data_IF_819065109020
#
_entry.id   IF_819065109020
#
_cell.length_a   1.000
_cell.length_b   1.000
_cell.length_c   1.000
_cell.angle_alpha   90.00
_cell.angle_beta   90.00
_cell.angle_gamma   90.00
#
_symmetry.space_group_name_H-M   'P 1'
#
loop_
_entity.id
_entity.type
_entity.pdbx_description
1 polymer ?
#
# COMPACT_ATOMS: atom_id res chain seq x y z
N UNK A 1 7.72 10.46 -23.01
CA UNK A 1 7.09 9.27 -22.32
C UNK A 1 6.89 8.32 -23.38
N UNK A 2 6.17 8.36 -24.47
CA UNK A 2 6.32 6.90 -25.69
C UNK A 2 7.68 6.77 -25.70
N UNK A 3 8.50 7.15 -26.12
CA UNK A 3 10.10 7.23 -26.43
C UNK A 3 10.48 6.47 -25.22
N UNK A 4 10.14 7.02 -24.04
CA UNK A 4 10.52 5.81 -22.80
C UNK A 4 10.30 4.56 -22.83
N UNK A 5 9.05 4.36 -22.78
CA UNK A 5 8.32 3.29 -22.88
C UNK A 5 8.58 2.05 -24.09
N UNK A 6 8.98 2.80 -25.01
CA UNK A 6 10.01 2.27 -26.56
C UNK A 6 11.08 1.60 -26.21
N UNK A 7 11.77 2.09 -25.34
CA UNK A 7 13.56 2.05 -24.54
C UNK A 7 12.88 0.84 -23.41
N UNK A 8 11.86 1.00 -22.50
CA UNK A 8 11.77 0.27 -21.52
C UNK A 8 11.57 -1.17 -22.07
N UNK A 9 9.82 -1.33 -22.84
CA UNK A 9 10.51 -2.61 -23.43
C UNK A 9 11.37 -3.76 -24.28
N UNK A 10 12.51 -3.04 -23.85
CA UNK A 10 13.80 -3.75 -24.39
C UNK A 10 14.45 -3.73 -22.94
N UNK A 11 13.95 -3.72 -22.04
CA UNK A 11 14.69 -4.00 -21.01
C UNK A 11 14.20 -4.61 -19.61
N UNK A 12 12.45 -4.64 -19.87
CA UNK A 12 11.73 -4.88 -18.51
C UNK A 12 10.76 -5.93 -19.66
N UNK A 13 9.84 -7.04 -19.16
CA UNK A 13 9.13 -7.75 -19.17
C UNK A 13 7.82 -6.85 -19.40
N UNK A 14 6.56 -7.70 -19.63
CA UNK A 14 5.23 -6.96 -19.81
C UNK A 14 4.77 -6.16 -19.05
N UNK A 15 4.84 -7.19 -17.45
CA UNK A 15 4.05 -7.17 -16.34
C UNK A 15 5.08 -5.67 -15.64
N UNK A 16 6.71 -5.53 -15.49
CA UNK A 16 7.53 -4.69 -15.43
C UNK A 16 7.05 -3.23 -16.10
N UNK A 17 6.83 -3.39 -17.02
CA UNK A 17 6.54 -2.09 -18.24
C UNK A 17 4.96 -1.69 -17.61
N UNK A 18 4.06 -2.31 -17.37
CA UNK A 18 2.76 -2.02 -16.54
C UNK A 18 2.86 -1.66 -15.33
N UNK A 19 4.00 -1.57 -14.11
CA UNK A 19 4.62 -1.15 -13.03
C UNK A 19 5.36 -0.17 -13.18
N UNK A 20 5.78 0.52 -14.58
CA UNK A 20 6.82 1.27 -14.74
C UNK A 20 5.57 2.44 -15.20
N UNK A 21 4.09 1.95 -15.75
CA UNK A 21 3.38 2.81 -16.24
C UNK A 21 2.56 3.46 -15.42
N UNK A 22 2.20 2.45 -14.27
CA UNK A 22 1.46 2.87 -13.12
C UNK A 22 2.54 3.68 -11.71
N UNK A 23 3.47 3.61 -11.72
CA UNK A 23 4.64 4.47 -10.82
C UNK A 23 5.07 5.97 -12.08
N UNK A 24 4.67 5.89 -12.85
CA UNK A 24 4.66 7.19 -13.84
C UNK A 24 3.32 8.37 -13.33
N UNK A 25 2.46 7.04 -13.34
CA UNK A 25 1.04 7.46 -13.12
C UNK A 25 0.84 8.60 -11.98
N UNK A 26 1.71 8.01 -10.89
CA UNK A 26 1.34 8.56 -9.51
C UNK A 26 2.52 8.77 -9.11
N UNK A 27 3.48 9.35 -10.17
CA UNK A 27 4.72 10.36 -10.02
C UNK A 27 5.42 9.98 -9.08
N UNK A 28 5.54 8.85 -8.75
CA UNK A 28 6.52 8.13 -7.66
C UNK A 28 7.67 8.47 -7.15
N UNK A 29 8.59 8.43 -8.24
CA UNK A 29 10.23 8.97 -8.05
C UNK A 29 10.06 10.55 -8.29
N UNK A 30 8.99 11.46 -8.34
CA UNK A 30 9.21 13.01 -8.06
C UNK A 30 9.53 13.51 -6.86
N UNK A 31 9.59 13.03 -5.47
CA UNK A 31 10.20 13.79 -4.51
C UNK A 31 11.57 13.56 -4.32
N UNK A 32 11.79 11.87 -5.11
CA UNK A 32 13.15 11.59 -5.21
C UNK A 32 14.04 12.69 -6.13
N UNK A 33 13.70 13.02 -7.13
CA UNK A 33 14.48 14.14 -7.90
C UNK A 33 13.89 15.66 -7.32
N UNK A 34 13.27 16.00 -6.49
CA UNK A 34 13.31 17.28 -5.31
C UNK A 34 14.13 17.24 -4.56
N UNK A 35 14.41 15.92 -4.08
CA UNK A 35 15.39 16.06 -2.63
C UNK A 35 16.80 15.79 -3.79
N UNK A 36 17.43 15.18 -4.89
CA UNK A 36 18.62 15.98 -5.71
C UNK A 36 18.57 17.36 -6.00
N UNK A 37 17.92 17.94 -5.96
CA UNK A 37 17.98 19.28 -6.68
C UNK A 37 18.37 20.34 -5.47
N UNK A 38 17.41 19.88 -4.04
CA UNK A 38 17.56 20.54 -2.85
C UNK A 38 19.00 20.43 -2.06
N UNK A 39 19.23 19.23 -2.37
CA UNK A 39 20.75 18.54 -2.19
C UNK A 39 22.32 19.65 -3.10
N UNK A 40 21.95 19.24 -4.10
CA UNK A 40 22.96 19.97 -5.19
C UNK A 40 22.48 21.27 -5.07
N UNK A 41 21.68 22.23 -4.74
CA UNK A 41 21.61 23.61 -4.48
C UNK A 41 22.43 24.25 -2.77
N UNK A 42 22.35 23.62 -2.12
CA UNK A 42 23.60 23.09 -1.08
C UNK A 42 24.66 23.13 -1.06
N UNK A 43 24.75 23.13 -2.34
CA UNK A 43 26.48 22.56 -2.85
C UNK A 43 26.91 24.09 -2.76
N UNK A 44 28.04 24.66 -2.20
CA UNK A 44 28.79 26.12 -2.31
C UNK A 44 29.88 25.79 -3.32
N UNK A 45 30.12 27.09 -4.51
CA UNK A 45 30.76 27.48 -5.26
C UNK A 45 29.96 26.87 -6.69
N UNK A 46 28.76 27.13 -6.65
CA UNK A 46 28.30 26.71 -7.47
C UNK A 46 28.04 28.09 -8.63
N UNK A 47 29.13 27.76 -9.54
CA UNK A 47 28.55 29.22 -10.51
C UNK A 47 27.13 28.78 -11.69
N UNK A 48 27.24 29.95 -12.01
CA UNK A 48 25.30 29.82 -13.20
C UNK A 48 25.53 28.83 -14.55
N UNK A 49 25.90 27.51 -14.06
CA UNK A 49 26.08 26.58 -14.90
C UNK A 49 25.05 25.75 -14.72
N UNK A 50 24.16 24.97 -16.15
CA UNK A 50 23.44 24.22 -16.56
C UNK A 50 23.97 22.42 -15.63
N UNK A 51 24.70 22.39 -15.97
CA UNK A 51 25.32 21.28 -14.73
C UNK A 51 26.57 21.21 -14.60
N UNK A 52 27.19 20.43 -13.47
CA UNK A 52 28.08 20.77 -12.69
C UNK A 52 29.11 19.35 -12.34
N UNK A 53 29.98 19.12 -12.02
CA UNK A 53 31.09 18.15 -11.64
C UNK A 53 31.53 18.51 -10.02
N UNK A 54 31.47 17.71 -9.23
CA UNK A 54 31.70 17.59 -7.72
C UNK A 54 32.81 16.85 -7.59
N UNK A 55 33.99 17.66 -6.84
CA UNK A 55 34.74 16.12 -6.79
C UNK A 55 35.50 16.67 -5.18
N UNK A 56 35.13 15.79 -4.25
CA UNK A 56 35.40 16.16 -3.29
C UNK A 56 34.62 17.72 -2.54
N UNK A 57 35.34 18.73 -2.09
CA UNK A 57 34.74 20.07 -1.81
C UNK A 57 34.97 21.06 -3.24
N UNK A 58 35.77 20.52 -4.17
CA UNK A 58 35.93 21.25 -5.61
C UNK A 58 34.49 21.41 -6.77
N UNK A 59 33.94 22.16 -7.08
CA UNK A 59 33.27 22.32 -7.64
C UNK A 59 33.67 22.89 -9.45
N UNK A 60 32.95 22.33 -10.46
CA UNK A 60 33.60 22.82 -11.58
C UNK A 60 32.49 22.77 -12.33
N UNK A 61 32.64 23.75 -13.45
CA UNK A 61 31.38 24.10 -14.70
C UNK A 61 32.34 23.67 -15.98
N UNK A 62 33.06 23.58 -15.58
CA UNK A 62 34.35 22.85 -17.10
C UNK A 62 34.71 21.97 -17.50
N UNK A 63 34.72 20.86 -18.33
CA UNK A 63 35.05 20.01 -18.70
C UNK A 63 36.59 19.24 -18.74
N UNK A 64 37.21 20.71 -18.77
CA UNK A 64 38.59 20.62 -19.20
C UNK A 64 39.29 20.49 -17.35
N UNK A 65 38.44 21.43 -16.91
CA UNK A 65 39.07 21.68 -15.60
C UNK A 65 38.34 20.69 -14.46
N UNK A 66 37.37 20.13 -14.48
CA UNK A 66 37.00 18.60 -14.39
C UNK A 66 37.92 17.26 -14.44
N UNK A 67 38.63 17.55 -15.60
CA UNK A 67 39.55 16.59 -16.18
C UNK A 67 40.97 16.76 -15.44
N UNK A 68 41.45 17.65 -15.33
CA UNK A 68 42.64 18.26 -14.57
C UNK A 68 42.57 18.08 -13.08
N UNK A 69 41.36 18.25 -12.15
CA UNK A 69 41.09 17.86 -10.74
C UNK A 69 40.84 16.17 -10.89
N UNK A 70 40.40 15.65 -11.68
CA UNK A 70 40.14 14.09 -11.60
C UNK A 70 41.73 13.17 -11.62
N UNK A 71 42.29 13.89 -12.00
CA UNK A 71 44.26 13.77 -12.49
C UNK A 71 44.85 14.08 -11.61
N UNK A 72 44.60 15.40 -10.51
CA UNK A 72 45.58 15.73 -9.67
C UNK A 72 44.93 15.36 -8.54
N UNK A 73 43.96 14.93 -8.10
CA UNK A 73 42.97 14.16 -6.88
C UNK A 73 44.09 13.36 -6.65
N UNK A 74 44.81 13.25 -5.20
CA UNK A 74 45.33 12.10 -4.74
C UNK A 74 44.13 11.79 -3.45
N UNK A 75 43.64 10.46 -3.66
CA UNK A 75 42.84 9.82 -2.47
C UNK A 75 41.38 11.02 -1.95
N UNK A 76 40.39 11.56 -2.54
CA UNK A 76 39.40 12.60 -2.03
C UNK A 76 38.15 11.35 -1.37
N UNK A 77 38.00 11.53 0.16
CA UNK A 77 37.03 11.09 0.30
C UNK A 77 35.88 11.29 -0.03
N UNK A 78 34.96 10.22 -0.24
CA UNK A 78 33.51 10.29 -1.11
C UNK A 78 32.16 11.49 -0.20
N UNK A 79 32.39 12.62 -1.11
CA UNK A 79 31.58 13.90 -0.47
C UNK A 79 30.19 12.70 -0.34
N UNK A 80 29.93 13.38 0.70
CA UNK A 80 28.20 12.51 1.27
C UNK A 80 27.61 11.88 0.44
N UNK A 81 27.66 10.50 0.20
CA UNK A 81 27.22 9.36 -0.91
C UNK A 81 26.03 8.94 -0.03
N UNK A 82 24.64 8.84 -0.61
CA UNK A 82 23.53 8.64 -0.18
C UNK A 82 23.43 6.65 -0.63
N UNK A 83 22.38 6.69 0.44
CA UNK A 83 21.84 5.25 -0.20
C UNK A 83 20.58 4.61 -1.81
N UNK A 84 20.49 6.32 -1.93
CA UNK A 84 19.75 6.31 -3.01
C UNK A 84 20.26 7.07 -4.16
N UNK A 85 21.29 7.31 -3.93
CA UNK A 85 22.43 7.83 -5.17
C UNK A 85 22.29 6.76 -6.53
N UNK A 86 22.89 7.19 -7.75
CA UNK A 86 22.67 6.64 -8.71
C UNK A 86 24.25 6.34 -9.24
N UNK A 87 24.55 4.97 -8.79
CA UNK A 87 25.92 4.91 -8.80
C UNK A 87 26.29 4.17 -10.17
N UNK A 88 27.21 4.27 -10.86
CA UNK A 88 27.65 3.72 -12.45
C UNK A 88 28.33 2.25 -12.21
N UNK A 89 27.45 1.76 -13.01
CA UNK A 89 27.85 -0.09 -12.59
C UNK A 89 29.18 -0.52 -12.41
N UNK A 90 30.09 -0.40 -13.25
CA UNK A 90 31.73 -0.33 -13.47
C UNK A 90 32.22 0.25 -12.04
N UNK A 91 32.09 1.28 -11.54
CA UNK A 91 32.87 1.96 -10.81
C UNK A 91 32.88 1.99 -9.34
N UNK A 92 32.04 0.76 -8.53
CA UNK A 92 32.25 0.60 -6.94
C UNK A 92 33.51 0.43 -6.33
N UNK A 93 35.01 0.36 -7.05
CA UNK A 93 36.28 0.04 -6.31
C UNK A 93 37.30 1.33 -6.27
N UNK A 94 36.64 2.44 -6.18
CA UNK A 94 37.87 3.32 -6.80
C UNK A 94 37.57 4.79 -5.20
N UNK A 95 38.42 5.13 -4.83
CA UNK A 95 38.74 6.15 -3.78
C UNK A 95 38.47 7.59 -4.60
N UNK A 96 38.43 7.45 -5.22
CA UNK A 96 38.19 9.25 -6.05
C UNK A 96 36.51 8.87 -6.84
N UNK A 97 35.72 9.46 -6.03
CA UNK A 97 34.18 9.67 -5.65
C UNK A 97 33.57 11.34 -6.68
N UNK A 98 33.39 11.13 -7.79
CA UNK A 98 33.00 11.97 -8.57
C UNK A 98 31.41 12.11 -8.84
N UNK A 99 31.05 13.11 -8.40
CA UNK A 99 29.49 13.55 -8.71
C UNK A 99 28.92 14.43 -9.63
N UNK A 100 28.33 13.69 -10.62
CA UNK A 100 27.45 14.51 -11.48
C UNK A 100 26.30 15.10 -11.05
N UNK A 101 25.84 16.47 -11.24
CA UNK A 101 24.61 17.21 -11.32
C UNK A 101 24.39 17.85 -12.50
N UNK A 102 23.30 17.45 -13.07
CA UNK A 102 22.86 18.08 -14.05
C UNK A 102 21.57 17.19 -14.77
N UNK A 103 20.52 18.13 -15.56
CA UNK A 103 19.31 18.02 -16.56
C UNK A 103 19.94 16.93 -17.84
N UNK A 104 19.48 15.41 -17.65
CA UNK A 104 19.23 14.66 -18.89
C UNK A 104 18.89 15.23 -19.81
N UNK A 105 19.77 14.88 -21.15
CA UNK A 105 19.10 15.29 -22.43
C UNK A 105 19.86 17.23 -22.88
N UNK A 106 20.68 17.35 -22.13
CA UNK A 106 21.68 18.87 -22.36
C UNK A 106 22.67 18.81 -22.99
N UNK A 107 23.34 19.44 -23.48
CA UNK A 107 24.81 19.30 -24.00
C UNK A 107 25.99 18.86 -23.32
N UNK A 108 25.45 20.24 -22.27
CA UNK A 108 26.54 20.11 -21.58
C UNK A 108 26.71 18.97 -20.34
N UNK A 109 25.64 18.30 -20.15
CA UNK A 109 25.08 16.88 -19.37
C UNK A 109 25.90 15.80 -20.13
N UNK A 110 25.67 15.64 -21.74
CA UNK A 110 26.38 14.40 -21.94
C UNK A 110 28.14 14.73 -22.66
N UNK A 111 28.31 16.12 -22.71
CA UNK A 111 30.31 16.31 -22.47
C UNK A 111 30.41 15.68 -21.09
N UNK A 112 30.32 16.23 -20.27
CA UNK A 112 30.38 15.47 -18.77
C UNK A 112 30.18 13.80 -19.07
N UNK A 113 29.06 13.41 -19.18
CA UNK A 113 28.67 12.05 -19.04
C UNK A 113 29.84 10.89 -19.56
N UNK A 114 30.00 11.57 -21.27
CA UNK A 114 30.71 10.85 -22.25
C UNK A 114 31.88 10.56 -21.39
N UNK A 115 32.49 11.77 -20.71
CA UNK A 115 34.04 12.03 -20.36
C UNK A 115 34.25 11.41 -19.25
N UNK A 116 33.01 11.51 -17.99
CA UNK A 116 33.12 10.41 -16.90
C UNK A 116 33.10 9.16 -17.10
N UNK A 117 32.16 8.23 -17.76
CA UNK A 117 31.80 6.91 -18.38
C UNK A 117 33.33 6.54 -18.93
N UNK A 118 33.59 7.46 -20.05
CA UNK A 118 35.40 6.81 -20.43
C UNK A 118 36.34 6.48 -18.95
N UNK A 119 36.02 7.33 -18.13
CA UNK A 119 37.00 7.30 -16.64
C UNK A 119 36.54 6.39 -15.89
N UNK A 120 35.50 5.81 -15.73
CA UNK A 120 34.50 4.97 -15.02
C UNK A 120 35.00 3.59 -15.40
N UNK A 121 34.70 3.35 -16.43
CA UNK A 121 35.01 2.00 -17.09
C UNK A 121 36.71 1.91 -17.51
N UNK A 122 37.29 2.88 -17.12
CA UNK A 122 38.79 2.94 -17.21
C UNK A 122 39.10 2.32 -15.48
N UNK A 123 38.32 2.49 -14.64
CA UNK A 123 38.14 2.20 -13.17
C UNK A 123 39.28 3.50 -12.59
N UNK A 124 39.25 4.77 -13.09
CA UNK A 124 39.59 5.64 -12.50
C UNK A 124 38.98 6.74 -11.81
N UNK A 125 37.62 6.55 -11.87
CA UNK A 125 36.96 7.06 -10.29
C UNK A 125 35.40 6.67 -10.46
N UNK A 126 35.17 6.93 -9.17
CA UNK A 126 33.77 6.35 -8.73
C UNK A 126 32.75 6.99 -9.45
N UNK A 127 31.65 6.95 -10.47
CA UNK A 127 30.63 7.64 -11.21
C UNK A 127 29.90 7.72 -10.13
N UNK A 128 29.03 9.29 -9.97
CA UNK A 128 27.50 9.32 -9.42
C UNK A 128 26.96 10.35 -10.34
N UNK A 129 25.96 9.82 -10.72
CA UNK A 129 24.92 10.95 -11.13
C UNK A 129 23.62 11.70 -10.10
N UNK A 130 23.30 12.78 -10.16
CA UNK A 130 22.21 13.26 -9.41
C UNK A 130 21.39 14.34 -10.22
N UNK A 131 20.62 14.47 -10.28
CA UNK A 131 19.61 15.12 -11.19
C UNK A 131 19.56 16.60 -10.60
N UNK A 132 19.98 17.40 -11.44
CA UNK A 132 19.96 19.14 -11.10
C UNK A 132 19.40 19.90 -12.14
N UNK A 133 18.56 20.73 -11.61
CA UNK A 133 17.81 21.96 -12.06
C UNK A 133 18.24 22.89 -11.75
N UNK A 134 18.81 23.86 -12.58
CA UNK A 134 19.92 25.34 -12.48
C UNK A 134 17.91 26.48 -12.20
N UNK A 135 17.14 26.50 -13.16
CA UNK A 135 16.40 27.01 -13.45
C UNK A 135 14.81 26.35 -13.50
N UNK A 136 13.99 25.79 -12.15
CA UNK A 136 12.49 25.09 -12.01
C UNK A 136 11.56 26.09 -12.55
N UNK A 137 10.67 25.47 -13.45
CA UNK A 137 9.44 25.90 -13.66
C UNK A 137 8.89 26.33 -12.73
N UNK A 138 8.08 27.38 -12.59
CA UNK A 138 7.31 27.67 -11.14
C UNK A 138 5.63 27.05 -11.13
N UNK A 139 5.62 25.76 -12.13
CA UNK A 139 4.70 25.04 -11.94
C UNK A 139 4.33 24.19 -11.51
N UNK A 140 3.34 24.18 -10.13
CA UNK A 140 2.95 23.02 -8.90
C UNK A 140 2.50 21.90 -9.82
N UNK A 141 3.09 20.50 -8.88
CA UNK A 141 2.67 19.54 -9.54
C UNK A 141 1.62 18.74 -8.71
N UNK A 142 1.04 18.38 -9.45
CA UNK A 142 -1.05 17.79 -9.10
C UNK A 142 -0.16 16.20 -8.25
N UNK A 143 -0.64 15.96 -7.14
CA UNK A 143 -0.96 14.85 -6.40
C UNK A 143 -1.61 13.89 -6.81
N UNK A 144 -1.41 12.56 -6.43
CA UNK A 144 -2.26 11.47 -6.83
C UNK A 144 -2.20 10.99 -5.49
N UNK A 145 -2.93 9.38 -5.62
CA UNK A 145 -2.86 8.52 -4.65
C UNK A 145 -3.70 9.25 -2.78
N UNK A 146 -4.49 9.78 -3.06
CA UNK A 146 -5.25 10.33 -1.84
C UNK A 146 -6.45 9.99 -2.30
N UNK A 147 -7.16 9.78 -1.37
CA UNK A 147 -8.88 9.34 -0.91
C UNK A 147 -9.55 11.00 -0.76
N UNK A 148 -10.90 10.83 -1.58
CA UNK A 148 -11.30 11.82 -0.99
C UNK A 148 -12.85 11.70 -0.52
N UNK A 149 -13.34 12.50 1.01
CA UNK A 149 -14.30 11.58 1.81
C UNK A 149 -15.30 12.97 1.76
N UNK A 150 -16.72 12.55 1.50
CA UNK A 150 -17.91 13.34 1.79
C UNK A 150 -18.95 12.84 3.36
N UNK A 151 -18.24 13.00 4.19
CA UNK A 151 -18.78 12.68 5.60
C UNK A 151 -20.31 13.39 5.55
N UNK A 152 -21.32 12.25 6.05
CA UNK A 152 -22.65 13.33 6.48
C UNK A 152 -22.34 13.29 7.49
N UNK A 153 -22.44 14.75 8.32
CA UNK A 153 -22.56 15.42 9.64
C UNK A 153 -23.21 15.24 10.29
N UNK A 154 -24.67 15.48 9.52
CA UNK A 154 -25.81 14.75 10.14
C UNK A 154 -26.52 13.39 9.96
N UNK A 155 -25.58 12.30 10.49
CA UNK A 155 -26.54 11.01 10.72
C UNK A 155 -27.53 10.77 11.80
N UNK A 156 -27.64 11.66 12.55
CA UNK A 156 -28.63 11.60 13.68
C UNK A 156 -29.73 12.17 13.13
N UNK A 157 -30.51 11.58 12.39
CA UNK A 157 -32.07 11.61 11.84
C UNK A 157 -32.53 10.52 11.59
N UNK A 158 -33.68 9.81 12.68
CA UNK A 158 -34.54 9.41 12.42
C UNK A 158 -34.35 7.71 11.53
N UNK A 159 -33.61 6.99 12.60
CA UNK A 159 -34.49 5.88 12.76
C UNK A 159 -35.73 5.89 13.83
N UNK A 160 -36.94 6.07 12.75
CA UNK A 160 -38.19 6.62 13.87
C UNK A 160 -38.85 5.32 14.29
N UNK A 161 -38.99 5.51 16.00
CA UNK A 161 -39.32 4.87 16.94
C UNK A 161 -41.38 4.24 15.85
N UNK A 162 -41.24 3.12 15.43
CA UNK A 162 -42.79 3.26 14.89
C UNK A 162 -43.58 3.55 14.88
N UNK A 163 -44.14 4.49 16.35
CA UNK A 163 -45.16 4.88 16.92
C UNK A 163 -46.30 5.96 16.07
N UNK A 164 -45.55 7.10 15.18
CA UNK A 164 -46.54 7.92 14.45
C UNK A 164 -45.21 8.44 13.09
N UNK A 165 -46.51 8.60 12.19
CA UNK A 165 -45.56 9.05 10.97
C UNK A 165 -46.54 10.30 10.32
N UNK A 166 -46.34 11.34 9.98
CA UNK A 166 -47.21 11.90 9.16
C UNK A 166 -45.66 13.19 8.42
N UNK A 167 -45.83 13.01 6.93
CA UNK A 167 -45.38 13.91 5.82
C UNK A 167 -45.41 14.69 5.72
N UNK A 168 -44.38 15.61 6.14
CA UNK A 168 -44.51 16.87 5.32
C UNK A 168 -43.64 17.41 4.03
N UNK A 169 -43.59 18.33 2.96
CA UNK A 169 -43.16 18.00 2.01
C UNK A 169 -42.56 19.64 1.92
N UNK A 170 -41.49 19.82 1.28
CA UNK A 170 -40.70 21.19 1.41
C UNK A 170 -39.57 21.40 -0.21
N UNK A 171 -40.13 21.38 -1.00
CA UNK A 171 -39.44 21.44 -2.23
C UNK A 171 -38.48 22.64 -2.36
N UNK A 172 -37.08 22.25 -3.36
CA UNK A 172 -36.25 23.15 -3.72
C UNK A 172 -35.70 22.46 -4.86
N UNK A 173 -35.76 23.39 -5.88
CA UNK A 173 -34.98 22.17 -7.61
C UNK A 173 -33.65 23.27 -7.58
N UNK A 174 -32.66 22.58 -7.75
CA UNK A 174 -31.86 22.80 -8.53
C UNK A 174 -31.22 21.91 -9.78
N UNK A 175 -31.18 22.10 -11.26
CA UNK A 175 -31.01 20.93 -12.15
C UNK A 175 -29.24 20.51 -12.33
N UNK A 176 -29.28 19.79 -12.87
CA UNK A 176 -27.77 18.63 -12.94
C UNK A 176 -28.12 18.05 -14.48
N UNK A 177 -26.99 17.64 -14.79
CA UNK A 177 -27.30 17.54 -16.44
C UNK A 177 -26.92 15.46 -16.81
N UNK A 178 -27.37 15.98 -17.79
CA UNK A 178 -27.50 14.40 -18.57
C UNK A 178 -25.94 13.44 -18.45
N UNK A 179 -26.58 12.43 -17.75
CA UNK A 179 -25.56 10.88 -17.94
C UNK A 179 -26.62 9.72 -18.45
N UNK A 180 -26.40 9.11 -19.32
CA UNK A 180 -26.85 7.70 -19.32
C UNK A 180 -27.06 6.64 -17.86
N UNK A 181 -27.87 6.75 -17.04
CA UNK A 181 -28.15 5.92 -15.68
C UNK A 181 -29.02 4.87 -16.46
N UNK A 182 -28.91 3.67 -17.42
CA UNK A 182 -29.94 3.11 -17.93
C UNK A 182 -31.05 2.41 -16.70
N UNK A 183 -30.35 2.16 -15.18
CA UNK A 183 -31.22 1.96 -13.80
C UNK A 183 -31.17 3.05 -13.18
N UNK A 184 -32.42 3.46 -12.67
CA UNK A 184 -32.70 4.42 -11.62
C UNK A 184 -33.65 3.49 -10.43
N UNK A 185 -33.46 3.93 -9.35
CA UNK A 185 -34.02 3.07 -8.09
C UNK A 185 -34.46 1.35 -8.74
N UNK A 186 -33.41 0.73 -9.29
CA UNK A 186 -33.83 -1.27 -9.54
C UNK A 186 -35.25 -0.91 -10.59
N UNK A 187 -34.99 -0.04 -11.41
CA UNK A 187 -35.65 -0.07 -12.57
C UNK A 187 -34.79 0.20 -13.84
N UNK A 188 -34.86 -1.20 -14.54
CA UNK A 188 -33.83 -1.31 -15.68
C UNK A 188 -34.93 0.07 -17.14
N UNK A 189 -34.33 0.77 -17.19
CA UNK A 189 -35.46 1.73 -18.15
C UNK A 189 -35.00 1.56 -19.57
N UNK A 190 -33.34 1.18 -19.91
CA UNK A 190 -33.17 0.70 -21.03
C UNK A 190 -33.64 -0.95 -21.66
N UNK A 191 -34.38 -1.63 -20.78
CA UNK A 191 -34.85 -2.71 -21.01
C UNK A 191 -36.42 -3.04 -20.95
N UNK A 192 -36.97 -1.69 -19.79
CA UNK A 192 -38.49 -1.23 -20.03
C UNK A 192 -38.91 -0.59 -21.49
N UNK A 193 -38.16 0.37 -21.85
CA UNK A 193 -38.05 0.81 -23.46
C UNK A 193 -38.54 0.13 -24.40
N UNK A 194 -37.46 -0.97 -24.28
CA UNK A 194 -37.80 -2.01 -25.57
C UNK A 194 -38.93 -3.01 -25.01
N UNK A 195 -39.75 -3.39 -24.10
CA UNK A 195 -40.52 -4.35 -23.75
C UNK A 195 -41.77 -3.28 -24.05
N UNK A 196 -42.25 -1.91 -23.53
CA UNK A 196 -42.88 -1.12 -24.03
C UNK A 196 -43.12 0.29 -24.36
N UNK A 197 -42.42 0.50 -26.41
CA UNK A 197 -42.50 1.41 -26.88
C UNK A 197 -43.61 2.39 -26.67
N UNK A 198 -44.53 1.72 -26.67
CA UNK A 198 -45.72 3.05 -26.50
C UNK A 198 -45.62 3.74 -25.33
N UNK A 199 -45.33 3.17 -24.13
CA UNK A 199 -44.98 4.11 -22.39
C UNK A 199 -43.79 4.63 -22.31
N UNK A 200 -43.38 5.21 -23.82
CA UNK A 200 -41.72 5.96 -23.91
C UNK A 200 -41.81 7.28 -22.71
N UNK A 201 -42.65 8.03 -23.41
CA UNK A 201 -42.82 9.29 -22.61
C UNK A 201 -43.36 9.21 -21.46
N UNK A 202 -44.32 8.21 -20.73
CA UNK A 202 -44.18 7.97 -19.45
C UNK A 202 -43.61 7.65 -18.84
N UNK A 203 -42.51 6.41 -19.31
CA UNK A 203 -41.39 6.28 -18.89
C UNK A 203 -40.45 7.15 -18.47
N UNK A 204 -40.37 7.83 -19.21
CA UNK A 204 -39.37 9.39 -19.03
C UNK A 204 -40.31 10.20 -18.03
N UNK A 205 -41.48 10.61 -17.86
CA UNK A 205 -41.69 11.32 -16.50
C UNK A 205 -41.57 10.45 -15.63
N UNK A 206 -41.96 9.10 -15.45
CA UNK A 206 -41.21 8.70 -14.30
C UNK A 206 -40.10 8.40 -13.69
N UNK A 207 -38.91 8.00 -14.92
CA UNK A 207 -37.44 8.24 -14.71
C UNK A 207 -37.25 10.19 -14.13
N UNK A 208 -37.89 10.84 -14.68
CA UNK A 208 -37.91 12.15 -14.05
C UNK A 208 -38.11 12.24 -12.54
N UNK A 209 -39.26 12.35 -12.19
CA UNK A 209 -40.44 11.32 -11.00
C UNK A 209 -39.08 10.53 -9.57
N UNK A 210 -38.82 9.68 -10.22
CA UNK A 210 -37.99 8.93 -9.36
C UNK A 210 -37.02 9.67 -9.17
N UNK A 211 -35.35 10.16 -10.38
CA UNK A 211 -34.98 11.12 -9.82
C UNK A 211 -35.22 12.31 -8.87
N UNK A 212 -36.12 13.08 -9.05
CA UNK A 212 -35.69 14.27 -8.25
C UNK A 212 -36.81 13.68 -6.73
N UNK A 213 -37.28 12.41 -6.25
CA UNK A 213 -37.43 11.94 -5.15
C UNK A 213 -36.35 11.15 -4.72
N UNK A 214 -35.38 10.78 -5.28
CA UNK A 214 -34.26 10.63 -5.12
C UNK A 214 -32.92 11.25 -4.17
N UNK A 215 -33.22 12.84 -4.51
CA UNK A 215 -32.39 14.06 -3.98
C UNK A 215 -33.09 13.69 -2.24
N UNK A 216 -34.54 13.33 -1.74
CA UNK A 216 -34.87 12.95 -0.42
C UNK A 216 -33.67 12.12 0.29
N UNK A 217 -32.71 12.26 0.94
CA UNK A 217 -32.30 11.36 1.92
C UNK A 217 -32.97 10.75 2.65
N UNK A 218 -34.41 9.67 3.11
CA UNK A 218 -35.34 9.81 3.71
C UNK A 218 -34.60 8.69 4.37
N UNK A 219 -35.38 8.15 5.83
CA UNK A 219 -34.48 7.54 6.58
C UNK A 219 -34.57 5.83 6.40
N UNK A 220 -33.82 5.16 6.64
CA UNK A 220 -34.06 3.97 6.46
C UNK A 220 -34.26 3.41 7.96
N UNK A 221 -35.34 2.01 8.24
CA UNK A 221 -35.86 1.47 9.12
C UNK A 221 -34.50 0.45 9.67
N UNK A 222 -34.33 0.43 11.14
CA UNK A 222 -33.33 -0.33 11.00
C UNK A 222 -33.11 -1.71 11.18
N UNK A 223 -34.22 -2.67 10.82
CA UNK A 223 -34.33 -3.96 9.92
C UNK A 223 -33.70 -4.07 8.69
N UNK A 224 -33.78 -2.98 7.99
CA UNK A 224 -33.64 -2.78 6.67
C UNK A 224 -31.92 -2.88 6.57
N UNK A 225 -31.18 -2.18 7.76
CA UNK A 225 -29.69 -1.70 7.49
C UNK A 225 -29.41 -3.69 7.96
N UNK A 226 -29.94 -4.20 8.39
CA UNK A 226 -29.37 -5.43 8.76
C UNK A 226 -29.18 -6.49 7.83
N UNK A 227 -29.62 -6.43 7.00
CA UNK A 227 -29.63 -7.52 5.32
C UNK A 227 -29.31 -6.63 3.90
N UNK A 228 -28.69 -5.58 4.50
CA UNK A 228 -27.78 -4.06 3.18
C UNK A 228 -27.00 -4.84 3.07
N UNK A 229 -26.11 -5.36 3.70
CA UNK A 229 -24.85 -6.24 3.11
C UNK A 229 -25.46 -7.27 1.86
N UNK A 230 -26.21 -8.00 2.45
CA UNK A 230 -26.63 -9.39 1.87
C UNK A 230 -27.40 -8.95 0.06
N UNK A 231 -27.66 -7.54 -0.05
CA UNK A 231 -28.52 -7.17 -0.58
C UNK A 231 -27.85 -6.30 -1.47
N UNK A 232 -26.67 -6.26 -1.17
CA UNK A 232 -25.23 -5.18 -1.98
C UNK A 232 -24.75 -6.18 -2.92
N UNK A 233 -24.05 -7.50 -2.09
CA UNK A 233 -23.58 -8.62 -1.95
C UNK A 233 -24.67 -9.28 -3.59
N UNK A 234 -25.58 -9.19 -3.58
CA UNK A 234 -26.32 -9.67 -4.46
C UNK A 234 -26.84 -9.16 -5.61
N UNK A 235 -26.68 -7.81 -5.67
CA UNK A 235 -26.69 -6.69 -6.36
C UNK A 235 -25.99 -7.00 -7.68
N UNK A 236 -24.89 -6.80 -6.78
CA UNK A 236 -22.80 -6.98 -7.54
C UNK A 236 -23.04 -8.21 -8.51
N UNK A 237 -23.27 -9.40 -7.45
CA UNK A 237 -23.62 -10.94 -8.00
C UNK A 237 -24.42 -11.31 -9.23
N UNK A 238 -25.90 -10.66 -8.91
CA UNK A 238 -26.86 -10.39 -10.47
C UNK A 238 -25.91 -9.99 -11.77
N UNK A 239 -25.04 -8.41 -11.32
CA UNK A 239 -24.80 -8.20 -12.45
C UNK A 239 -23.89 -9.32 -13.57
N UNK A 240 -23.49 -8.30 -14.80
CA UNK A 240 -23.10 -8.43 -15.69
C UNK A 240 -21.23 -8.98 -14.92
N UNK A 241 -20.70 -10.34 -15.10
CA UNK A 241 -19.39 -10.52 -14.75
C UNK A 241 -18.17 -9.52 -14.89
N UNK A 242 -18.52 -9.45 -16.18
CA UNK A 242 -17.95 -7.85 -16.77
C UNK A 242 -17.61 -6.37 -16.49
N UNK A 243 -19.02 -6.03 -15.92
CA UNK A 243 -19.36 -5.01 -14.87
C UNK A 243 -19.45 -5.03 -13.20
N UNK A 244 -19.09 -6.24 -12.93
CA UNK A 244 -19.11 -6.48 -11.58
C UNK A 244 -18.91 -5.61 -10.72
N UNK A 245 -17.64 -5.75 -11.15
CA UNK A 245 -16.37 -4.56 -10.20
C UNK A 245 -16.66 -3.05 -10.70
N UNK A 246 -17.26 -2.78 -11.62
CA UNK A 246 -17.72 -1.63 -11.82
C UNK A 246 -18.87 -1.29 -10.72
N UNK A 247 -20.05 -1.83 -10.98
CA UNK A 247 -20.65 -1.87 -10.03
C UNK A 247 -20.64 -2.26 -8.49
N UNK A 248 -19.71 -2.77 -8.10
CA UNK A 248 -19.00 -2.88 -6.56
C UNK A 248 -18.19 -1.50 -6.39
N UNK A 249 -17.50 -0.97 -7.45
CA UNK A 249 -16.96 0.71 -6.82
C UNK A 249 -17.82 1.31 -6.79
N UNK A 250 -18.72 1.28 -7.68
CA UNK A 250 -20.04 2.76 -8.01
C UNK A 250 -20.92 2.85 -6.94
N UNK A 251 -21.36 0.90 -6.26
CA UNK A 251 -21.82 1.17 -5.13
C UNK A 251 -20.93 1.60 -3.61
N UNK A 252 -20.24 1.15 -3.90
CA UNK A 252 -19.41 1.18 -2.02
C UNK A 252 -18.26 3.28 -2.30
N UNK A 253 -18.78 3.50 -3.50
CA UNK A 253 -18.61 5.18 -3.51
C UNK A 253 -19.80 5.90 -3.16
N UNK A 254 -20.98 5.06 -3.59
CA UNK A 254 -22.42 5.94 -2.92
C UNK A 254 -22.77 5.49 -2.23
N UNK A 255 -22.86 4.52 -1.51
CA UNK A 255 -23.51 4.02 -0.76
C UNK A 255 -24.87 4.91 0.15
N UNK A 256 -24.70 5.71 0.46
CA UNK A 256 -25.84 6.81 1.50
C UNK A 256 -26.68 7.05 0.72
N UNK A 257 -26.31 7.38 -1.11
CA UNK A 257 -27.11 7.75 -2.12
C UNK A 257 -28.02 5.87 -2.52
N UNK A 258 -27.66 5.22 -2.32
CA UNK A 258 -28.13 3.91 -3.17
C UNK A 258 -28.78 2.95 -2.23
N UNK A 259 -28.40 3.01 -0.85
CA UNK A 259 -29.01 2.55 0.16
C UNK A 259 -30.62 1.85 0.19
N UNK A 260 -31.36 2.92 -0.26
CA UNK A 260 -33.16 2.50 -0.70
C UNK A 260 -33.52 1.92 -2.08
N UNK A 261 -32.46 1.73 -3.06
CA UNK A 261 -32.72 1.18 -4.33
C UNK A 261 -31.96 -0.42 -3.55
N UNK A 262 -31.12 -0.37 -2.48
CA UNK A 262 -30.23 -1.95 -2.37
C UNK A 262 -31.98 -2.69 -1.37
N UNK A 263 -32.29 -2.12 -0.75
CA UNK A 263 -33.16 -2.90 0.47
C UNK A 263 -34.47 -3.22 -0.82
N UNK A 264 -34.64 -3.05 -1.99
CA UNK A 264 -35.55 -3.42 -2.66
C UNK A 264 -34.82 -4.84 -3.19
N UNK A 265 -33.76 -4.98 -3.52
CA UNK A 265 -32.90 -6.21 -3.53
C UNK A 265 -33.62 -7.21 -3.26
N UNK A 266 -34.05 -8.32 -3.65
CA UNK A 266 -34.18 -9.95 -3.19
C UNK A 266 -33.02 -10.46 -3.23
N UNK A 267 -32.86 -10.90 -2.02
CA UNK A 267 -31.76 -11.65 -1.54
C UNK A 267 -32.10 -12.91 -2.26
N UNK A 268 -30.99 -14.11 -2.78
CA UNK A 268 -31.63 -15.52 -3.18
C UNK A 268 -31.14 -16.53 -1.56
N UNK A 269 -31.98 -17.20 -1.31
CA UNK A 269 -31.20 -18.19 0.16
C UNK A 269 -30.11 -18.59 -0.01
N UNK A 270 -29.72 -19.27 -1.21
CA UNK A 270 -28.56 -20.25 -1.86
C UNK A 270 -27.21 -18.72 -1.69
N UNK A 271 -27.25 -17.93 -1.72
CA UNK A 271 -26.43 -16.78 -1.57
C UNK A 271 -26.26 -16.66 0.01
N UNK A 272 -27.20 -16.42 0.88
CA UNK A 272 -26.92 -16.52 2.22
C UNK A 272 -26.58 -17.80 2.96
N UNK A 273 -26.95 -18.78 2.49
CA UNK A 273 -25.85 -19.97 2.87
C UNK A 273 -24.31 -19.98 2.90
N UNK A 274 -24.35 -19.71 1.22
CA UNK A 274 -22.62 -19.89 0.52
C UNK A 274 -21.96 -18.36 1.65
N UNK A 275 -22.58 -17.36 1.71
CA UNK A 275 -21.64 -16.01 2.51
C UNK A 275 -21.52 -16.59 4.01
N UNK A 276 -22.92 -17.41 4.96
CA UNK A 276 -22.16 -17.79 6.10
C UNK A 276 -20.86 -18.97 6.38
N UNK A 277 -21.33 -20.16 5.53
CA UNK A 277 -20.54 -21.04 5.23
C UNK A 277 -18.46 -20.24 5.15
N UNK A 278 -18.96 -19.69 4.02
CA UNK A 278 -17.65 -18.65 3.87
C UNK A 278 -16.97 -17.74 5.21
N UNK A 279 -17.60 -17.39 6.02
CA UNK A 279 -17.63 -16.53 7.19
C UNK A 279 -17.12 -17.40 8.19
N UNK A 280 -17.84 -19.05 8.20
CA UNK A 280 -16.95 -19.89 9.34
C UNK A 280 -15.95 -20.44 8.86
N UNK A 281 -15.05 -20.27 7.49
CA UNK A 281 -14.19 -20.67 7.56
C UNK A 281 -12.84 -19.36 7.27
N UNK A 282 -13.32 -18.11 7.37
CA UNK A 282 -12.86 -17.39 7.09
C UNK A 282 -12.21 -16.66 8.48
N UNK A 283 -13.08 -17.27 9.45
CA UNK A 283 -13.04 -17.17 11.11
C UNK A 283 -11.45 -17.89 11.14
N UNK A 284 -11.20 -18.92 10.72
CA UNK A 284 -9.97 -19.64 11.14
C UNK A 284 -8.89 -18.99 10.58
N UNK A 285 -9.02 -18.12 10.05
CA UNK A 285 -7.85 -17.54 9.55
C UNK A 285 -7.82 -15.86 9.62
N UNK A 286 -9.22 -16.13 10.96
CA UNK A 286 -9.17 -14.53 11.75
C UNK A 286 -9.59 -13.40 11.54
N UNK A 287 -10.35 -13.67 10.19
CA UNK A 287 -10.95 -12.46 9.32
C UNK A 287 -12.60 -12.68 10.22
N UNK A 288 -12.64 -11.98 10.88
CA UNK A 288 -14.57 -11.58 11.54
C UNK A 288 -15.42 -10.68 10.32
N UNK A 289 -16.79 -10.82 10.91
CA UNK A 289 -17.89 -10.30 10.19
C UNK A 289 -17.60 -8.84 10.48
N UNK A 290 -17.14 -8.49 9.38
CA UNK A 290 -16.99 -6.83 8.72
C UNK A 290 -15.54 -6.35 8.53
N UNK A 291 -14.63 -7.49 9.00
CA UNK A 291 -13.28 -7.19 8.70
C UNK A 291 -13.09 -7.03 7.45
N UNK A 292 -11.79 -6.82 6.60
CA UNK A 292 -11.80 -6.66 5.45
C UNK A 292 -10.18 -7.21 5.67
N UNK A 293 -9.71 -8.36 4.70
CA UNK A 293 -8.25 -8.59 4.83
C UNK A 293 -7.93 -8.84 3.02
N UNK A 294 -6.65 -8.18 2.80
CA UNK A 294 -6.39 -8.21 1.46
C UNK A 294 -5.19 -9.36 1.34
N UNK A 295 -5.15 -10.28 0.43
CA UNK A 295 -3.90 -11.20 0.01
C UNK A 295 -3.00 -10.89 -1.27
N UNK A 296 -2.12 -10.62 -1.25
CA UNK A 296 -1.27 -10.77 -2.22
C UNK A 296 -0.56 -11.91 -2.43
N UNK A 297 -0.89 -12.85 -3.45
CA UNK A 297 0.24 -13.96 -3.15
C UNK A 297 0.21 -15.21 -2.44
N UNK A 298 -0.66 -15.03 -1.44
CA UNK A 298 -1.18 -15.56 0.00
C UNK A 298 -0.38 -14.27 1.29
N UNK A 299 0.34 -14.15 0.76
CA UNK A 299 0.80 -12.88 2.19
C UNK A 299 -0.46 -11.69 2.63
N UNK A 300 -0.91 -11.19 3.78
CA UNK A 300 -1.70 -11.22 4.31
C UNK A 300 -0.92 -9.55 4.20
N UNK A 301 -1.96 -8.57 3.64
CA UNK A 301 -1.38 -7.12 3.88
C UNK A 301 -2.94 -6.57 4.66
N UNK A 302 -1.80 -5.44 5.90
CA UNK A 302 -2.81 -5.01 6.58
C UNK A 302 -3.46 -3.84 5.64
N UNK A 303 -4.85 -3.51 5.86
CA UNK A 303 -5.51 -3.10 4.82
C UNK A 303 -5.02 -1.34 5.74
N UNK A 304 -5.40 -1.46 7.30
CA UNK A 304 -5.28 -0.23 7.58
C UNK A 304 -4.67 0.88 7.44
N UNK A 305 -3.03 0.81 7.29
CA UNK A 305 -1.97 1.66 6.75
C UNK A 305 -1.89 1.54 5.59
N UNK A 306 -2.13 0.70 4.47
CA UNK A 306 -2.16 0.55 2.95
C UNK A 306 -2.36 1.35 2.26
N UNK A 307 -1.54 2.64 1.76
CA UNK A 307 -1.70 3.04 0.41
C UNK A 307 -1.47 2.89 -0.78
N UNK A 308 -1.75 3.45 -1.89
CA UNK A 308 -1.25 3.60 -2.83
C UNK A 308 0.08 3.33 -3.39
N UNK A 309 1.25 3.76 -2.62
CA UNK A 309 2.36 3.97 -3.26
C UNK A 309 3.08 2.60 -2.51
N UNK A 310 2.82 2.37 -1.36
CA UNK A 310 3.54 1.06 -0.33
C UNK A 310 2.49 -0.29 -1.05
N UNK A 311 1.49 0.08 -1.69
CA UNK A 311 0.81 -1.28 -2.90
C UNK A 311 1.40 -1.21 -3.59
N UNK A 312 2.33 -0.21 -4.46
CA UNK A 312 3.45 -0.26 -5.16
C UNK A 312 4.42 -1.17 -4.85
N UNK A 313 4.94 -0.48 -4.11
CA UNK A 313 6.41 -1.16 -3.20
C UNK A 313 6.07 -2.60 -3.43
N UNK A 314 4.90 -3.39 -2.77
CA UNK A 314 4.62 -4.76 -2.30
C UNK A 314 4.90 -5.43 -3.76
N UNK A 315 3.69 -4.68 -4.68
CA UNK A 315 3.65 -5.58 -6.11
C UNK A 315 5.38 -5.06 -6.46
N UNK A 316 6.40 -4.37 -6.90
CA UNK A 316 7.81 -4.41 -7.16
C UNK A 316 8.49 -5.24 -6.76
N UNK A 317 8.14 -5.57 -5.31
CA UNK A 317 9.22 -6.39 -4.54
C UNK A 317 8.51 -8.15 -4.89
N UNK A 318 7.60 -7.97 -5.08
CA UNK A 318 6.80 -9.49 -5.51
C UNK A 318 6.73 -9.62 -7.03
N UNK A 319 7.25 -8.72 -8.02
CA UNK A 319 7.60 -8.62 -9.03
C UNK A 319 8.61 -9.28 -9.59
N UNK A 320 9.75 -8.68 -9.09
CA UNK A 320 11.31 -8.59 -8.79
C UNK A 320 11.28 -9.99 -8.42
N UNK A 321 10.74 -10.73 -7.55
CA UNK A 321 10.94 -12.16 -6.94
C UNK A 321 10.60 -13.13 -7.76
N UNK A 322 9.23 -12.68 -8.41
CA UNK A 322 8.33 -14.02 -9.28
C UNK A 322 9.31 -13.66 -10.94
N UNK A 323 10.10 -12.73 -11.11
CA UNK A 323 10.86 -11.95 -12.22
C UNK A 323 12.31 -12.66 -12.53
N UNK A 324 12.85 -12.83 -11.24
CA UNK A 324 13.95 -13.79 -10.57
C UNK A 324 13.80 -15.24 -10.77
N UNK A 325 12.93 -15.46 -10.07
CA UNK A 325 12.33 -16.92 -10.25
C UNK A 325 12.08 -17.78 -11.87
N UNK A 326 11.35 -16.75 -12.64
CA UNK A 326 10.91 -17.02 -13.93
C UNK A 326 12.58 -17.24 -14.55
N UNK A 327 13.42 -16.54 -14.09
CA UNK A 327 14.62 -16.38 -14.84
C UNK A 327 15.36 -17.60 -14.73
N UNK A 328 15.53 -18.03 -13.49
CA UNK A 328 15.83 -19.65 -13.14
C UNK A 328 14.89 -20.30 -13.13
N UNK A 329 14.14 -20.21 -14.35
CA UNK A 329 13.33 -21.81 -15.04
C UNK A 329 12.09 -22.32 -14.60
N UNK A 330 11.36 -21.47 -13.02
CA UNK A 330 10.31 -21.81 -12.20
C UNK A 330 9.06 -21.14 -13.53
N UNK A 331 8.32 -21.55 -14.00
CA UNK A 331 6.92 -21.29 -15.26
C UNK A 331 6.05 -21.96 -14.48
N UNK A 332 4.82 -21.35 -14.99
CA UNK A 332 3.36 -21.95 -14.73
C UNK A 332 2.92 -22.57 -13.11
N UNK A 333 3.06 -23.48 -12.96
CA UNK A 333 2.37 -24.10 -11.57
C UNK A 333 3.08 -24.25 -10.58
N UNK A 334 4.53 -24.49 -10.62
CA UNK A 334 5.37 -24.34 -9.73
C UNK A 334 5.81 -22.65 -9.28
N UNK A 335 5.61 -21.75 -9.91
CA UNK A 335 5.77 -20.54 -9.24
C UNK A 335 4.48 -20.19 -8.49
N UNK A 336 3.37 -20.66 -8.66
CA UNK A 336 2.25 -20.21 -8.10
C UNK A 336 1.87 -21.45 -6.26
N UNK A 337 2.39 -22.45 -6.73
CA UNK A 337 2.83 -23.10 -5.55
C UNK A 337 3.49 -22.80 -4.43
N UNK A 338 4.96 -21.84 -4.96
CA UNK A 338 6.19 -21.37 -4.09
C UNK A 338 5.35 -20.06 -3.59
N UNK A 339 4.64 -19.27 -4.08
CA UNK A 339 4.36 -17.88 -3.93
C UNK A 339 3.21 -17.97 -2.77
N UNK A 340 2.28 -19.51 -2.73
CA UNK A 340 1.36 -20.02 -1.86
C UNK A 340 2.51 -20.86 -0.46
N UNK A 341 3.39 -21.39 -0.81
CA UNK A 341 3.89 -22.05 0.29
C UNK A 341 4.20 -20.73 1.48
N UNK A 342 3.28 -20.56 2.60
CA UNK A 342 3.18 -20.06 3.77
C UNK A 342 4.96 -20.41 4.44
N UNK A 343 5.90 -19.77 4.04
CA UNK A 343 7.22 -19.77 5.53
C UNK A 343 6.52 -19.25 6.23
N UNK A 344 5.82 -20.01 7.35
CA UNK A 344 5.53 -20.10 8.44
C UNK A 344 7.17 -19.74 9.00
N UNK A 345 7.40 -18.58 9.74
CA UNK A 345 8.52 -18.61 10.35
C UNK A 345 7.85 -20.01 12.02
N UNK A 346 8.17 -20.95 11.75
CA UNK A 346 8.16 -21.77 12.86
C UNK A 346 8.92 -20.71 13.92
N UNK A 347 8.20 -20.06 14.70
CA UNK A 347 9.53 -19.02 15.63
C UNK A 347 9.36 -20.31 16.84
N UNK A 348 10.70 -21.41 16.14
CA UNK A 348 11.45 -22.22 16.91
C UNK A 348 11.50 -21.50 18.16
N UNK A 349 10.89 -21.79 19.35
CA UNK A 349 11.61 -21.12 20.76
C UNK A 349 12.36 -22.33 20.91
N UNK A 350 13.63 -22.13 20.53
CA UNK A 350 14.91 -22.83 20.90
C UNK A 350 14.91 -22.62 22.63
N UNK A 351 14.79 -24.64 22.91
CA UNK A 351 15.12 -24.62 24.50
C UNK A 351 16.29 -24.90 24.30
N UNK A 352 17.44 -23.88 25.61
CA UNK A 352 18.61 -23.92 25.38
C UNK A 352 18.96 -24.21 26.54
N UNK A 353 19.87 -25.43 26.84
CA UNK A 353 20.28 -25.86 27.99
C UNK A 353 20.84 -24.65 28.90
N UNK A 354 20.49 -24.66 30.25
CA UNK A 354 21.10 -23.57 31.00
C UNK A 354 22.34 -24.22 32.29
N UNK A 355 21.71 -25.34 32.08
CA UNK A 355 22.39 -26.23 33.71
C UNK A 355 24.26 -26.57 32.96
N UNK A 356 24.76 -25.65 33.85
CA UNK A 356 26.36 -25.66 33.87
C UNK A 356 26.37 -25.31 35.51
N UNK A 357 27.44 -25.54 35.84
CA UNK A 357 28.50 -25.41 37.25
C UNK A 357 28.44 -23.80 37.41
N UNK A 358 28.65 -23.27 36.38
CA UNK A 358 29.01 -21.53 36.51
C UNK A 358 27.69 -20.93 36.89
N UNK A 359 26.30 -21.53 36.81
CA UNK A 359 25.52 -20.67 37.07
C UNK A 359 25.37 -20.68 38.38
N UNK A 360 25.37 -19.14 39.08
CA UNK A 360 25.35 -18.75 40.56
C UNK A 360 23.64 -18.63 40.78
N UNK A 361 22.96 -19.82 41.73
CA UNK A 361 21.24 -19.49 41.71
C UNK A 361 21.53 -18.12 43.14
N UNK A 362 21.03 -17.49 42.84
CA UNK A 362 20.41 -16.53 43.99
C UNK A 362 19.00 -17.32 45.06
N UNK A 363 18.12 -17.56 44.04
CA UNK A 363 16.99 -18.33 45.29
C UNK A 363 17.08 -20.05 44.48
N UNK A 364 16.12 -20.60 45.77
CA UNK A 364 15.90 -21.69 45.73
C UNK A 364 14.50 -22.45 46.47
N UNK A 365 13.17 -22.08 45.37
CA UNK A 365 12.22 -22.38 45.89
C UNK A 365 11.72 -23.55 47.20
N UNK A 366 12.65 -24.49 46.49
CA UNK A 366 12.64 -26.20 47.67
C UNK A 366 12.93 -26.08 48.46
N UNK A 367 14.16 -25.47 49.12
CA UNK A 367 15.21 -25.19 49.86
C UNK A 367 15.42 -24.48 50.75
N UNK A 368 15.20 -23.49 50.48
CA UNK A 368 15.18 -21.85 51.10
C UNK A 368 14.09 -21.28 52.09
N UNK A 369 14.72 -21.27 53.54
CA UNK A 369 13.16 -21.11 54.31
C UNK A 369 12.16 -19.75 54.15
N UNK A 370 12.41 -19.12 53.48
CA UNK A 370 11.48 -18.02 53.18
C UNK A 370 10.34 -18.68 52.39
N UNK A 371 10.54 -19.86 51.82
CA UNK A 371 9.74 -19.96 50.74
C UNK A 371 8.82 -21.78 51.35
N UNK A 372 9.20 -22.12 52.69
CA UNK A 372 8.79 -23.15 53.29
C UNK A 372 7.40 -22.98 53.75
N UNK A 373 6.85 -21.57 53.96
CA UNK A 373 5.04 -21.40 53.92
C UNK A 373 4.20 -22.00 52.61
N UNK A 374 5.32 -22.01 51.55
CA UNK A 374 4.40 -22.57 50.15
C UNK A 374 3.88 -24.03 50.06
N UNK A 375 2.90 -24.18 49.12
CA UNK A 375 2.96 -25.84 48.92
C UNK A 375 3.80 -26.51 47.42
N UNK A 376 4.20 -27.16 48.10
CA UNK A 376 4.68 -28.41 47.28
C UNK A 376 4.28 -28.98 46.11
N UNK A 377 2.77 -29.08 45.83
CA UNK A 377 2.64 -30.03 45.14
C UNK A 377 2.54 -29.28 43.81
N UNK A 378 2.82 -29.92 42.91
CA UNK A 378 2.31 -29.69 41.12
C UNK A 378 1.05 -29.25 40.97
N UNK A 379 0.13 -30.44 41.69
CA UNK A 379 -1.26 -29.76 41.16
C UNK A 379 -1.34 -28.47 41.48
N UNK A 380 -1.16 -27.94 41.98
CA UNK A 380 -1.59 -26.82 42.63
C UNK A 380 -1.22 -25.17 41.60
N UNK A 381 -0.84 -26.21 40.72
CA UNK A 381 -0.58 -25.02 39.19
C UNK A 381 -1.95 -24.67 38.24
N UNK A 382 -2.44 -26.11 38.58
CA UNK A 382 -3.51 -26.53 37.68
C UNK A 382 -4.86 -25.97 38.69
N UNK A 383 -5.18 -25.08 39.36
CA UNK A 383 -6.42 -24.36 40.04
C UNK A 383 -6.65 -23.66 39.29
N UNK A 384 -8.20 -23.17 39.19
CA UNK A 384 -8.13 -21.16 38.40
C UNK A 384 -7.31 -19.99 38.96
N UNK A 385 -6.74 -19.35 38.49
CA UNK A 385 -6.28 -17.99 39.09
C UNK A 385 -6.83 -16.89 37.97
N UNK A 386 -6.78 -15.41 38.84
CA UNK A 386 -7.32 -14.49 38.19
C UNK A 386 -5.62 -14.12 37.42
N UNK A 387 -6.15 -13.94 36.13
CA UNK A 387 -5.14 -13.82 34.72
C UNK A 387 -3.81 -12.53 35.62
N UNK A 388 -2.53 -12.97 35.32
CA UNK A 388 -1.91 -11.94 34.83
C UNK A 388 -0.88 -12.41 36.88
N UNK A 389 -1.35 -13.13 37.93
CA UNK A 389 -0.76 -13.62 38.93
C UNK A 389 -0.24 -14.70 38.78
N UNK A 390 0.74 -14.28 39.59
CA UNK A 390 1.82 -15.92 39.68
C UNK A 390 1.65 -16.67 40.97
N UNK A 391 1.66 -18.32 40.90
CA UNK A 391 1.42 -18.70 41.78
C UNK A 391 2.67 -19.06 42.60
N UNK A 392 2.22 -19.11 44.19
CA UNK A 392 3.11 -19.63 44.76
C UNK A 392 2.86 -21.03 45.42
N UNK A 393 4.28 -21.62 44.84
CA UNK A 393 4.57 -22.78 44.80
C UNK A 393 6.10 -22.89 45.29
N UNK A 394 6.30 -23.77 46.59
CA UNK A 394 8.08 -24.34 46.37
C UNK A 394 8.33 -25.07 45.72
N UNK A 395 8.51 -25.12 44.33
CA UNK A 395 9.10 -26.06 43.74
C UNK A 395 9.87 -25.08 42.08
N UNK A 396 11.08 -25.71 41.70
CA UNK A 396 12.05 -24.98 41.12
C UNK A 396 11.40 -25.35 39.73
N UNK A 397 10.32 -24.50 38.96
CA UNK A 397 10.04 -24.68 37.30
C UNK A 397 9.88 -23.49 36.65
N UNK A 398 10.29 -22.30 37.16
CA UNK A 398 10.59 -21.29 35.91
C UNK A 398 12.30 -21.14 36.76
N UNK A 399 13.42 -20.89 35.63
CA UNK A 399 14.32 -20.80 35.36
C UNK A 399 14.82 -19.49 34.48
N UNK A 400 15.18 -18.29 35.66
CA UNK A 400 16.10 -17.04 34.56
C UNK A 400 17.27 -17.20 34.64
N UNK A 401 18.22 -17.44 34.14
CA UNK A 401 19.51 -17.33 34.13
C UNK A 401 20.04 -15.90 33.53
N UNK A 402 20.91 -15.04 34.17
CA UNK A 402 20.98 -13.85 33.52
C UNK A 402 22.54 -13.72 33.48
N UNK A 403 22.71 -13.28 32.38
CA UNK A 403 24.52 -12.75 31.91
C UNK A 403 24.65 -11.59 32.70
N UNK A 404 25.38 -11.09 33.26
CA UNK A 404 25.44 -9.75 34.64
C UNK A 404 26.95 -9.41 33.82
N UNK A 405 27.22 -8.77 33.27
CA UNK A 405 28.62 -7.61 33.49
C UNK A 405 29.03 -7.25 34.77
N UNK A 406 30.17 -7.17 35.41
CA UNK A 406 29.99 -6.92 37.32
C UNK A 406 30.95 -5.48 36.91
N UNK A 407 30.76 -4.91 35.84
CA UNK A 407 31.35 -3.58 35.43
C UNK A 407 30.32 -2.17 36.07
#
# INVERSE_FOLDING_TARGET
YNSILQHARKLLSSNGLSLLQFSLSMRYYSPKIELFNKVSKEVSGISECSSFVQIGEKVTCNTEEAEHLITSAEKVSAPDSYPFDHHYTDSDSNDITVILHGLIGTSDFNAFHDMLVAKAIAGKVHYILRHYVQKPLEKKVRLSGYGVELAVKKTEYKAVDDTKVKEDSSHSKITSKKEDDDEVEGFLFGKLKKLHPHLTEQLNQFRSHLKDNFREMAPLKVWQLQDLSFQAAQRVVSSDPRSALKVLRDLSQNVPKLARSLVKTKVKPELRKEVLQNQKLLLKVGVDVGDSALFINGRMVDIDDLNAFELLDILREEWTVLDKLASLGAKGEPLTALSVMSLSEERDSYVLDTRDDSVVFVNDLENDRHYASWPSHIQEILRPTFPGMLRYIARNIFHVVMFVDPV
#
